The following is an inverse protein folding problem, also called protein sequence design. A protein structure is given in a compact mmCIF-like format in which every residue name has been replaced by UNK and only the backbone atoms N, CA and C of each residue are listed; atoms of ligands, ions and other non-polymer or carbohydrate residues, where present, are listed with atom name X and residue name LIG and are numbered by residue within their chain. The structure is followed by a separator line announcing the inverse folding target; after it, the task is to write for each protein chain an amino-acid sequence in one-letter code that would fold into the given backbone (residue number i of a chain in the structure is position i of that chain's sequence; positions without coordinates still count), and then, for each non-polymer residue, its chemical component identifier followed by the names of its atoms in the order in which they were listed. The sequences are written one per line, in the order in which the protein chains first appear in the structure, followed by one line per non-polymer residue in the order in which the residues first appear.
data_IF_197432020918
#
_entry.id   IF_197432020918
#
_cell.length_a   1.000
_cell.length_b   1.000
_cell.length_c   1.000
_cell.angle_alpha   90.00
_cell.angle_beta   90.00
_cell.angle_gamma   90.00
#
_symmetry.space_group_name_H-M   'P 1'
#
loop_
_entity.id
_entity.type
_entity.pdbx_description
1 polymer ?
#
# COMPACT_ATOMS: atom_id res chain seq x y z
N UNK A 1 10.71 11.92 -19.51
CA UNK A 1 9.97 12.18 -18.73
C UNK A 1 9.45 11.92 -16.96
N UNK A 2 9.64 12.51 -16.02
CA UNK A 2 9.84 12.42 -15.20
C UNK A 2 8.85 11.49 -14.12
N UNK A 3 9.16 10.15 -13.84
CA UNK A 3 8.11 9.11 -12.79
C UNK A 3 8.58 9.34 -11.63
N UNK A 4 7.28 9.63 -10.85
CA UNK A 4 7.64 9.53 -9.44
C UNK A 4 6.58 8.05 -8.88
N UNK A 5 6.90 7.59 -7.43
CA UNK A 5 6.11 6.59 -6.82
C UNK A 5 5.00 7.16 -6.08
N UNK A 6 4.05 6.90 -6.05
CA UNK A 6 2.83 7.46 -5.21
C UNK A 6 3.07 7.85 -3.52
N UNK A 7 4.08 6.95 -3.12
CA UNK A 7 4.96 7.37 -2.08
C UNK A 7 5.31 8.86 -1.67
N UNK A 8 6.16 8.94 -2.94
CA UNK A 8 7.10 10.33 -2.97
C UNK A 8 5.98 11.41 -3.68
N UNK A 9 4.98 10.70 -4.54
CA UNK A 9 3.91 12.01 -4.71
C UNK A 9 2.93 12.54 -3.21
N UNK A 10 2.98 11.29 -2.22
CA UNK A 10 2.11 11.56 -1.10
C UNK A 10 2.91 12.85 0.08
N UNK A 11 4.22 12.34 -0.25
CA UNK A 11 4.85 13.02 0.86
C UNK A 11 5.25 14.90 0.56
N UNK A 12 5.08 15.18 -1.34
CA UNK A 12 5.11 15.89 -1.33
C UNK A 12 3.82 16.87 -1.11
N UNK A 13 2.71 16.32 -1.70
CA UNK A 13 1.47 17.15 -1.35
C UNK A 13 0.90 17.13 0.28
N UNK A 14 2.03 16.59 0.95
CA UNK A 14 1.69 16.92 2.87
C UNK A 14 2.66 17.75 2.65
N UNK A 15 3.42 18.27 2.09
CA UNK A 15 4.79 19.26 2.19
C UNK A 15 4.34 20.60 1.67
N UNK A 16 3.70 20.06 0.30
CA UNK A 16 3.17 21.53 -0.22
C UNK A 16 2.43 22.28 0.34
N UNK A 17 1.73 21.65 1.20
CA UNK A 17 0.26 21.98 1.96
C UNK A 17 0.85 22.59 3.31
N UNK A 18 1.73 22.49 3.36
CA UNK A 18 2.19 22.85 4.45
C UNK A 18 2.98 24.80 4.36
N UNK A 19 3.27 24.72 2.86
CA UNK A 19 3.22 26.48 3.33
C UNK A 19 4.61 26.54 2.98
N UNK A 20 5.75 26.05 2.25
CA UNK A 20 7.15 26.36 1.53
C UNK A 20 7.05 26.60 0.29
N UNK A 21 8.12 27.34 0.04
CA UNK A 21 8.16 27.90 -1.66
C UNK A 21 8.50 27.14 -2.63
N UNK A 22 9.68 26.10 -1.97
CA UNK A 22 10.30 25.18 -2.68
C UNK A 22 9.53 24.01 -3.50
N UNK A 23 10.00 23.97 -4.75
CA UNK A 23 9.39 22.62 -6.01
C UNK A 23 10.17 21.34 -4.96
N UNK A 24 9.41 20.97 -4.11
CA UNK A 24 10.39 19.76 -3.30
C UNK A 24 10.13 18.34 -4.45
N UNK A 25 9.86 18.24 -5.49
CA UNK A 25 9.55 17.01 -6.61
C UNK A 25 11.07 17.53 -7.46
N UNK A 26 11.64 18.64 -7.79
CA UNK A 26 12.84 18.93 -8.34
C UNK A 26 13.94 18.50 -7.40
N UNK A 27 13.80 18.37 -5.95
CA UNK A 27 14.78 17.81 -5.31
C UNK A 27 14.71 16.24 -5.16
N UNK A 28 13.78 15.84 -5.49
CA UNK A 28 13.68 14.38 -5.50
C UNK A 28 13.65 13.69 -6.52
N UNK A 29 14.22 14.44 -7.43
CA UNK A 29 15.06 13.46 -8.84
C UNK A 29 16.20 12.86 -8.21
N UNK A 30 16.07 12.14 -7.97
CA UNK A 30 16.94 10.76 -7.69
C UNK A 30 16.55 10.47 -6.89
N UNK A 31 15.76 10.08 -6.19
CA UNK A 31 15.77 9.33 -4.90
C UNK A 31 15.61 7.43 -5.58
N UNK A 32 17.01 7.44 -5.95
CA UNK A 32 18.00 6.42 -6.40
C UNK A 32 18.43 5.08 -4.95
N UNK A 33 17.94 5.75 -4.08
CA UNK A 33 17.88 5.11 -2.97
C UNK A 33 17.74 3.13 -3.14
N UNK A 34 18.31 2.70 -2.55
CA UNK A 34 17.55 1.29 -2.66
C UNK A 34 16.53 0.98 -1.80
N UNK A 35 15.22 0.92 -2.23
CA UNK A 35 14.26 0.90 -1.07
C UNK A 35 14.53 -0.46 -0.24
N UNK A 36 14.66 0.37 1.42
CA UNK A 36 15.17 -0.28 2.41
C UNK A 36 14.11 -1.83 2.69
N UNK A 37 12.96 -1.29 2.02
CA UNK A 37 11.99 -2.63 2.34
C UNK A 37 12.13 -3.64 1.31
N UNK A 38 12.36 -3.26 0.12
CA UNK A 38 11.97 -4.27 -1.28
C UNK A 38 12.54 -5.67 -1.10
N UNK A 39 13.50 -6.26 -0.38
CA UNK A 39 13.29 -7.45 0.00
C UNK A 39 12.29 -8.51 0.98
N UNK A 40 11.73 -7.79 1.70
CA UNK A 40 10.15 -7.47 2.66
C UNK A 40 8.89 -7.72 1.77
N UNK A 41 9.24 -6.68 1.11
CA UNK A 41 7.72 -6.46 0.23
C UNK A 41 7.99 -7.50 -0.85
N UNK A 42 8.78 -7.90 -1.39
CA UNK A 42 9.14 -9.06 -2.31
C UNK A 42 8.86 -10.29 -2.16
N UNK A 43 9.01 -10.79 -0.88
CA UNK A 43 9.05 -11.92 -0.23
C UNK A 43 7.70 -11.73 0.25
N UNK A 44 6.87 -10.75 0.79
CA UNK A 44 5.50 -10.90 1.32
C UNK A 44 4.56 -10.94 -0.06
N UNK A 45 5.01 -10.39 -1.06
CA UNK A 45 4.44 -10.93 -2.53
C UNK A 45 4.31 -12.03 -3.25
N UNK A 46 5.59 -12.35 -3.12
CA UNK A 46 5.96 -14.02 -3.56
C UNK A 46 5.31 -15.13 -2.47
N UNK A 47 5.08 -14.61 -1.20
CA UNK A 47 4.31 -15.63 -0.53
C UNK A 47 3.31 -16.03 -0.63
N UNK A 48 2.27 -14.73 -0.96
CA UNK A 48 1.00 -14.68 -1.68
C UNK A 48 0.65 -15.74 -3.08
N UNK A 49 1.67 -15.09 -3.69
CA UNK A 49 1.63 -15.03 -5.19
C UNK A 49 2.04 -17.18 -5.19
N UNK A 50 2.89 -17.62 -4.65
CA UNK A 50 3.14 -18.69 -4.63
C UNK A 50 2.41 -19.69 -3.66
N UNK A 51 1.74 -19.07 -2.68
CA UNK A 51 0.58 -20.02 -1.97
C UNK A 51 1.66 -20.35 -0.76
N UNK A 52 3.25 -19.47 -0.46
CA UNK A 52 3.79 -20.52 0.59
C UNK A 52 3.83 -19.52 1.92
N UNK A 53 3.90 -20.54 3.23
CA UNK A 53 3.77 -20.49 4.55
C UNK A 53 4.14 -18.99 5.10
N UNK A 54 3.39 -18.22 6.03
CA UNK A 54 4.01 -16.85 6.64
C UNK A 54 5.32 -17.01 7.66
N UNK A 55 5.65 -18.11 7.58
CA UNK A 55 7.19 -18.65 8.15
C UNK A 55 8.20 -18.04 7.45
N UNK A 56 7.97 -18.37 5.96
CA UNK A 56 9.06 -17.53 4.94
C UNK A 56 9.65 -16.70 4.77
N UNK A 57 8.65 -15.82 5.64
CA UNK A 57 9.03 -14.17 5.56
C UNK A 57 10.04 -14.38 6.96
N UNK A 58 10.41 -15.41 7.67
CA UNK A 58 11.70 -15.15 8.67
C UNK A 58 13.12 -15.31 7.75
N UNK A 59 13.30 -16.40 6.82
CA UNK A 59 14.20 -16.51 5.76
C UNK A 59 14.28 -15.27 6.06
N UNK A 60 14.23 -14.00 5.14
CA UNK A 60 13.94 -12.87 4.51
C UNK A 60 15.21 -12.10 6.10
N UNK A 61 14.28 -11.91 7.31
CA UNK A 61 15.18 -11.28 8.16
C UNK A 61 16.87 -12.08 8.48
N UNK A 62 16.57 -13.19 8.62
CA UNK A 62 18.03 -14.24 9.09
C UNK A 62 18.72 -14.07 7.55
N UNK A 63 18.80 -13.48 7.07
CA UNK A 63 19.51 -13.45 5.67
C UNK A 63 19.84 -12.16 5.52
N UNK A 64 18.93 -11.16 6.46
CA UNK A 64 19.30 -9.67 6.65
C UNK A 64 21.39 -9.54 7.28
N UNK A 65 22.25 -8.98 6.48
CA UNK A 65 23.44 -9.06 7.28
C UNK A 65 23.70 -7.92 8.25
N UNK A 66 22.64 -6.74 8.62
CA UNK A 66 22.44 -5.62 9.27
C UNK A 66 21.46 -6.01 10.41
N UNK A 67 22.29 -6.01 11.58
CA UNK A 67 21.15 -6.24 12.86
C UNK A 67 20.26 -5.37 13.29
N UNK A 68 20.65 -4.01 13.01
CA UNK A 68 19.35 -3.20 13.03
C UNK A 68 18.26 -3.21 11.76
N UNK A 69 18.79 -3.52 10.64
CA UNK A 69 17.17 -3.30 9.65
C UNK A 69 17.09 -4.96 10.25
N UNK A 70 17.86 -6.08 10.56
CA UNK A 70 16.91 -7.69 10.82
C UNK A 70 15.97 -7.30 12.13
N UNK A 71 16.78 -6.70 12.84
CA UNK A 71 14.86 -6.24 14.08
C UNK A 71 14.47 -5.62 13.41
N UNK A 72 14.30 -4.66 12.71
CA UNK A 72 13.46 -3.96 12.18
C UNK A 72 12.27 -4.62 11.42
N UNK A 73 12.43 -5.52 10.13
CA UNK A 73 12.20 -6.64 9.57
C UNK A 73 11.57 -7.78 10.34
N UNK A 74 11.93 -8.29 11.50
CA UNK A 74 11.50 -8.89 12.62
C UNK A 74 10.00 -8.40 13.03
N UNK A 75 10.01 -7.36 13.16
CA UNK A 75 8.58 -6.15 13.52
C UNK A 75 7.68 -6.33 12.39
N UNK A 76 8.19 -5.48 11.45
CA UNK A 76 7.64 -5.89 10.08
C UNK A 76 6.45 -6.82 9.68
N UNK A 77 7.25 -8.02 9.91
CA UNK A 77 7.10 -9.41 10.09
C UNK A 77 5.58 -9.81 10.64
N UNK A 78 6.01 -9.48 12.50
CA UNK A 78 4.94 -9.76 13.08
C UNK A 78 3.74 -8.83 13.19
N UNK A 79 4.09 -7.34 12.48
CA UNK A 79 2.68 -6.68 12.12
C UNK A 79 2.04 -7.55 10.91
N UNK A 80 2.25 -7.82 10.27
CA UNK A 80 2.13 -8.51 8.50
C UNK A 80 1.21 -10.12 9.41
N UNK A 81 1.92 -10.67 9.98
CA UNK A 81 1.15 -12.00 10.85
C UNK A 81 -0.33 -11.52 11.76
N UNK A 82 -0.03 -10.36 12.19
CA UNK A 82 -1.35 -10.13 12.79
C UNK A 82 -2.13 -9.55 12.38
N UNK A 83 -1.68 -8.97 11.00
CA UNK A 83 -3.09 -8.57 9.92
C UNK A 83 -3.68 -10.34 8.77
N UNK A 84 -2.48 -10.98 8.81
CA UNK A 84 -2.93 -12.45 7.95
C UNK A 84 -4.09 -13.08 9.07
N UNK A 85 -4.00 -12.85 10.52
CA UNK A 85 -4.45 -13.75 11.33
C UNK A 85 -5.77 -12.79 11.65
N UNK A 86 -6.56 -11.97 10.84
CA UNK A 86 -7.97 -11.16 10.67
C UNK A 86 -8.83 -12.31 9.95
N UNK A 87 -8.31 -13.45 9.35
CA UNK A 87 -8.77 -14.43 7.83
C UNK A 87 -8.67 -15.11 7.17
N UNK A 88 -8.72 -15.84 6.53
CA UNK A 88 -8.80 -16.16 5.48
C UNK A 88 -8.44 -15.09 4.18
N UNK A 89 -7.53 -14.96 3.47
CA UNK A 89 -7.27 -14.26 1.94
C UNK A 89 -7.14 -14.88 0.82
N UNK A 90 -7.39 -14.81 -0.18
CA UNK A 90 -7.00 -15.22 -1.23
C UNK A 90 -6.01 -14.17 -2.01
N UNK A 91 -4.99 -14.85 -3.20
CA UNK A 91 -4.26 -13.95 -3.35
C UNK A 91 -4.92 -13.43 -5.03
N UNK A 92 -4.73 -12.19 -5.41
CA UNK A 92 -4.66 -12.13 -6.95
C UNK A 92 -4.25 -11.35 -7.31
N UNK A 93 -3.40 -10.86 -8.89
CA UNK A 93 -2.33 -10.29 -9.19
C UNK A 93 -3.11 -8.55 -9.30
N UNK A 94 -2.85 -7.51 -8.24
CA UNK A 94 -3.40 -6.34 -8.24
C UNK A 94 -2.98 -5.26 -9.65
N UNK A 95 -3.99 -4.50 -10.15
CA UNK A 95 -3.90 -3.67 -10.90
C UNK A 95 -2.90 -2.52 -11.18
N UNK A 96 -2.39 -2.10 -11.76
CA UNK A 96 -1.34 -1.07 -11.90
C UNK A 96 -1.83 -0.35 -13.01
N UNK A 97 -1.22 1.43 -12.50
CA UNK A 97 -1.59 2.38 -13.59
C UNK A 97 -0.88 3.36 -12.86
N UNK A 98 -0.64 4.22 -13.70
CA UNK A 98 -0.12 5.81 -13.96
C UNK A 98 -0.84 6.92 -14.02
N UNK A 99 -0.99 8.16 -13.12
CA UNK A 99 -1.88 9.54 -13.38
C UNK A 99 -0.99 10.34 -14.06
N UNK A 100 -1.29 11.13 -14.89
CA UNK A 100 -0.55 12.56 -15.80
C UNK A 100 -0.94 13.29 -14.51
N UNK A 101 0.06 13.78 -13.79
CA UNK A 101 -0.29 15.05 -13.08
C UNK A 101 0.46 16.05 -13.39
N UNK A 102 0.09 17.12 -13.99
CA UNK A 102 1.14 18.08 -14.97
C UNK A 102 2.00 17.81 -15.93
N UNK A 103 3.44 17.73 -15.56
CA UNK A 103 4.80 17.34 -16.17
C UNK A 103 4.89 15.93 -15.70
N UNK A 104 4.44 15.55 -14.47
CA UNK A 104 4.83 14.14 -13.99
C UNK A 104 4.00 13.20 -14.05
N UNK A 105 4.58 11.90 -14.40
CA UNK A 105 3.82 10.41 -14.42
C UNK A 105 3.51 9.82 -13.09
N UNK A 106 2.69 9.95 -12.05
CA UNK A 106 2.71 9.24 -10.92
C UNK A 106 2.49 7.68 -11.07
N UNK A 107 2.82 7.18 -10.35
CA UNK A 107 3.14 5.30 -10.44
C UNK A 107 2.53 4.66 -9.01
N UNK A 108 1.07 4.75 -9.47
CA UNK A 108 0.35 3.67 -8.83
C UNK A 108 0.09 2.00 -8.74
N UNK A 109 1.02 1.71 -8.06
CA UNK A 109 1.41 0.28 -7.85
C UNK A 109 1.13 -0.45 -6.91
N UNK A 110 0.02 -0.91 -6.69
CA UNK A 110 -0.61 -1.71 -4.85
C UNK A 110 0.25 -2.80 -5.10
N UNK A 111 0.90 -3.33 -3.89
CA UNK A 111 1.51 -4.53 -3.92
C UNK A 111 0.72 -5.50 -3.86
N UNK A 112 -0.62 -5.64 -3.37
CA UNK A 112 -1.23 -6.60 -2.61
C UNK A 112 -2.71 -6.85 -3.55
N UNK A 113 -3.08 -7.82 -3.95
CA UNK A 113 -4.59 -8.02 -4.09
C UNK A 113 -4.91 -9.39 -3.30
N UNK A 114 -5.35 -9.11 -2.43
CA UNK A 114 -6.41 -10.32 -1.94
C UNK A 114 -7.85 -9.63 -1.78
N UNK A 115 -8.49 -11.05 -1.68
CA UNK A 115 -9.81 -10.92 -1.37
C UNK A 115 -9.99 -11.69 -0.12
N UNK A 116 -10.38 -10.48 0.79
CA UNK A 116 -10.52 -10.72 1.61
C UNK A 116 -12.56 -10.78 2.47
N UNK A 117 -12.95 -11.74 2.72
CA UNK A 117 -14.38 -12.42 2.90
C UNK A 117 -14.93 -11.88 1.38
N UNK A 118 -14.58 -12.70 0.34
CA UNK A 118 -14.45 -12.58 -0.56
C UNK A 118 -14.78 -11.27 -1.68
N UNK A 119 -14.58 -10.21 -1.03
CA UNK A 119 -13.81 -8.83 -1.23
C UNK A 119 -12.99 -8.83 -1.86
N UNK A 120 -13.09 -7.85 -3.41
CA UNK A 120 -11.44 -7.91 -3.36
C UNK A 120 -10.62 -6.42 -2.99
N UNK A 121 -9.79 -6.37 -2.33
CA UNK A 121 -9.07 -5.53 -1.79
C UNK A 121 -7.56 -5.45 -2.75
N UNK A 122 -7.65 -3.80 -3.31
CA UNK A 122 -5.96 -3.28 -3.64
C UNK A 122 -5.21 -2.77 -2.85
N UNK A 123 -4.08 -3.55 -2.04
CA UNK A 123 -4.01 -2.87 -1.40
C UNK A 123 -1.92 -2.37 -1.52
N UNK A 124 -1.88 -1.03 -1.01
CA UNK A 124 -0.57 -0.64 -1.17
C UNK A 124 -0.31 -0.34 0.17
N UNK A 125 1.13 -1.21 0.07
CA UNK A 125 2.02 -1.60 1.48
C UNK A 125 3.08 -0.20 2.05
N UNK A 126 2.35 -0.25 3.30
CA UNK A 126 2.98 1.11 4.12
C UNK A 126 4.28 -0.12 5.51
N UNK A 127 5.26 0.77 5.51
CA UNK A 127 6.36 0.04 6.09
C UNK A 127 7.01 0.95 7.19
N UNK A 128 6.85 1.87 7.58
CA UNK A 128 7.48 3.17 8.10
C UNK A 128 7.15 2.71 9.68
N UNK A 129 7.94 3.36 10.64
CA UNK A 129 7.81 3.13 12.10
C UNK A 129 6.34 4.03 12.43
N UNK A 130 6.37 4.85 11.99
CA UNK A 130 5.63 6.27 12.42
C UNK A 130 4.32 5.73 12.16
N UNK A 131 2.99 5.36 12.52
CA UNK A 131 1.58 4.88 12.38
C UNK A 131 1.23 6.11 11.31
N UNK A 132 0.19 5.63 9.96
CA UNK A 132 -0.72 6.87 9.37
C UNK A 132 -1.31 7.50 10.01
N UNK A 133 -0.94 8.40 9.73
CA UNK A 133 -1.82 9.73 9.82
C UNK A 133 -3.13 10.50 9.24
N UNK A 134 -3.98 10.28 9.54
CA UNK A 134 -5.36 10.01 8.82
C UNK A 134 -5.17 11.23 8.01
N UNK A 135 -4.56 12.16 7.76
CA UNK A 135 -4.28 13.51 6.66
C UNK A 135 -3.42 12.47 5.75
N UNK A 136 -2.31 11.55 6.04
CA UNK A 136 -1.49 11.17 5.09
C UNK A 136 -2.35 9.61 4.57
N UNK A 137 -3.08 9.02 5.05
CA UNK A 137 -4.04 7.99 4.99
C UNK A 137 -4.99 8.43 3.83
N UNK A 138 -5.94 9.49 4.04
CA UNK A 138 -6.52 9.81 3.29
C UNK A 138 -6.47 10.49 1.91
N UNK A 139 -5.09 11.35 1.45
CA UNK A 139 -4.43 11.08 0.55
C UNK A 139 -3.84 10.36 -0.37
N UNK A 140 -3.20 9.22 -0.11
CA UNK A 140 -3.07 7.95 -0.08
C UNK A 140 -4.11 7.41 -0.76
N UNK A 141 -5.31 6.90 -0.08
CA UNK A 141 -6.59 6.34 -0.29
C UNK A 141 -7.56 7.00 -1.56
N UNK A 142 -7.20 8.22 -1.58
CA UNK A 142 -7.70 9.26 -2.38
C UNK A 142 -6.69 8.99 -4.15
N UNK A 143 -5.63 8.96 -4.30
CA UNK A 143 -4.69 8.52 -4.68
C UNK A 143 -5.11 7.12 -5.57
N UNK A 144 -5.23 6.24 -4.43
CA UNK A 144 -5.07 4.86 -5.02
C UNK A 144 -6.91 4.30 -5.55
N UNK A 145 -7.64 5.00 -4.70
CA UNK A 145 -8.87 4.83 -4.93
C UNK A 145 -9.28 5.60 -6.36
N UNK A 146 -9.19 6.76 -6.96
CA UNK A 146 -9.62 7.63 -7.91
C UNK A 146 -9.40 7.11 -9.33
N UNK A 147 -8.70 6.55 -9.85
CA UNK A 147 -8.38 6.09 -11.64
C UNK A 147 -8.17 4.47 -10.84
N UNK A 148 -8.19 3.66 -9.86
CA UNK A 148 -8.32 2.29 -10.36
C UNK A 148 -9.59 1.69 -9.69
N UNK A 149 -9.69 2.80 -9.24
CA UNK A 149 -11.54 2.49 -8.57
C UNK A 149 -12.59 2.45 -10.21
N UNK A 150 -11.91 3.19 -11.10
CA UNK A 150 -12.94 3.11 -12.57
C UNK A 150 -12.33 1.82 -13.48
N UNK A 151 -10.97 1.32 -13.05
CA UNK A 151 -10.59 0.06 -13.86
C UNK A 151 -11.48 -0.46 -13.34
N UNK A 152 -11.24 -1.14 -12.00
CA UNK A 152 -11.68 -2.08 -11.07
C UNK A 152 -12.77 -1.83 -10.06
N UNK A 153 -14.18 -1.60 -10.68
CA UNK A 153 -15.32 -1.54 -10.07
C UNK A 153 -15.47 -2.57 -8.70
N UNK A 154 -15.99 -2.22 -7.67
CA UNK A 154 -16.59 -3.39 -6.75
C UNK A 154 -14.97 -3.36 -5.94
N UNK A 155 -14.44 -2.71 -5.89
CA UNK A 155 -12.89 -3.25 -4.89
C UNK A 155 -12.51 -2.49 -4.09
N UNK A 156 -12.36 -2.97 -2.68
CA UNK A 156 -11.89 -2.12 -1.80
C UNK A 156 -10.59 -1.59 -1.73
N UNK A 157 -10.11 -0.34 -1.70
CA UNK A 157 -8.62 -0.16 -2.13
C UNK A 157 -8.00 0.24 -0.66
N UNK A 158 -7.00 -0.08 -0.28
CA UNK A 158 -6.62 -0.22 1.05
C UNK A 158 -5.15 0.33 1.04
N UNK A 159 -4.49 1.07 2.54
CA UNK A 159 -3.23 1.35 2.78
C UNK A 159 -2.80 0.43 3.96
N UNK A 160 -2.20 -0.41 3.83
CA UNK A 160 -1.80 -1.54 4.84
C UNK A 160 -0.62 -0.83 5.58
N UNK A 161 -0.80 -0.48 6.60
CA UNK A 161 0.11 -0.29 7.66
C UNK A 161 0.60 -1.63 8.31
N UNK A 162 2.26 -2.67 7.45
CA UNK A 162 2.36 -3.69 7.29
C UNK A 162 2.72 -3.70 8.95
N UNK A 163 3.58 -2.92 9.54
CA UNK A 163 4.31 -2.79 11.01
C UNK A 163 3.21 -2.93 12.13
N UNK A 164 2.57 -2.06 12.05
CA UNK A 164 0.74 -2.27 12.85
C UNK A 164 0.33 -3.19 12.55
N UNK A 165 0.01 -3.67 11.62
CA UNK A 165 -1.26 -4.96 11.18
C UNK A 165 -2.48 -4.22 11.13
N UNK A 166 -2.73 -2.81 10.45
CA UNK A 166 -3.91 -2.28 10.41
C UNK A 166 -4.20 -2.29 9.34
N UNK A 167 -5.19 -2.45 8.10
CA UNK A 167 -5.64 -2.45 7.15
C UNK A 167 -6.58 -1.02 7.17
N UNK A 168 -6.02 0.33 6.43
CA UNK A 168 -6.95 1.08 5.97
C UNK A 168 -7.54 1.35 5.21
N UNK A 169 -8.92 1.22 5.04
CA UNK A 169 -9.65 1.15 3.81
C UNK A 169 -10.82 1.96 3.23
N UNK A 170 -11.00 1.72 2.23
CA UNK A 170 -12.31 2.89 1.25
C UNK A 170 -12.92 2.04 0.59
N UNK A 171 -13.85 2.06 0.89
CA UNK A 171 -14.86 1.59 -1.00
C UNK A 171 -15.28 2.60 -1.66
N UNK A 172 -15.39 2.61 -2.76
CA UNK A 172 -16.35 3.87 -3.62
C UNK A 172 -17.17 4.31 -3.27
N UNK A 173 -17.88 5.22 -3.31
CA UNK A 173 -19.28 5.41 -3.14
C UNK A 173 -20.53 4.71 -4.00
N UNK A 174 -19.86 4.43 -4.85
CA UNK A 174 -21.29 3.29 -5.72
C UNK A 174 -21.19 2.16 -5.00
N UNK A 175 -19.79 1.84 -4.12
CA UNK A 175 -20.19 0.40 -3.43
C UNK A 175 -20.55 0.90 -2.18
N UNK A 176 -20.98 2.38 -1.79
CA UNK A 176 -21.26 2.37 -0.17
C UNK A 176 -22.86 2.13 -0.42
N UNK A 177 -23.40 3.03 -1.78
CA UNK A 177 -24.99 2.76 -2.03
C UNK A 177 -25.22 1.19 -2.83
N UNK A 178 -24.07 0.63 -2.88
CA UNK A 178 -25.17 -0.99 -3.24
C UNK A 178 -24.80 -1.38 -1.91
N UNK A 179 -24.14 -1.39 -1.13
CA UNK A 179 -24.00 -2.71 -0.02
C UNK A 179 -25.31 -2.04 0.85
N UNK A 180 -25.50 -0.14 0.81
CA UNK A 180 -26.55 0.05 1.80
C UNK A 180 -28.38 -0.53 1.11
N UNK A 181 -28.36 -0.38 -0.26
CA UNK A 181 -29.16 -1.08 -0.77
C UNK A 181 -29.47 -2.83 -0.45
N UNK A 182 -28.29 -3.44 -0.19
CA UNK A 182 -28.08 -4.79 -0.34
C UNK A 182 -28.85 -5.00 1.59
N UNK A 183 -28.46 -4.34 2.28
CA UNK A 183 -28.90 -4.29 3.53
C UNK A 183 -30.06 -3.56 4.04
N UNK A 184 -30.76 -3.09 3.12
CA UNK A 184 -32.00 -2.97 3.09
C UNK A 184 -33.19 -3.82 2.62
N UNK A 185 -33.03 -4.84 2.19
CA UNK A 185 -33.57 -5.35 0.93
C UNK A 185 -34.03 -6.78 1.70
N UNK A 186 -33.61 -6.79 3.63
CA UNK A 186 -33.96 -7.76 4.36
C UNK A 186 -35.16 -7.11 4.97
#
# INVERSE_FOLDING_TARGET
MDRISLTGFVDFVLEAGAGGDADPLKERKGDSSPDYYHPLRDAIVTMHRESLLPATLDVVAAREPSEKKRRVFARVIEGYRRFLATGPMKWFEPPRTSYRMGAHDVDVNPELGLAIDETPHVIKMYFRGEPLTPRRTSVMLSLLAGRLGRICPGHVFGVLDVRHGKLHAVSTPEDRLSMLRAASGR
#
